data_IF_382545737180
#
_entry.id   IF_382545737180
#
_cell.length_a   1.000
_cell.length_b   1.000
_cell.length_c   1.000
_cell.angle_alpha   90.00
_cell.angle_beta   90.00
_cell.angle_gamma   90.00
#
_symmetry.space_group_name_H-M   'P 1'
#
loop_
_entity.id
_entity.type
_entity.pdbx_description
1 polymer ?
#
# COMPACT_ATOMS: atom_id res chain seq x y z
N UNK A 1 33.56 42.63 33.71
CA UNK A 1 32.54 42.03 33.17
C UNK A 1 31.58 41.68 34.70
N UNK A 2 30.32 41.70 34.56
CA UNK A 2 29.13 41.22 35.85
C UNK A 2 29.00 39.97 35.77
N UNK A 3 29.09 39.47 37.55
CA UNK A 3 28.76 38.67 37.49
C UNK A 3 27.60 37.60 37.02
N UNK A 4 26.60 38.15 36.34
CA UNK A 4 25.37 37.46 35.52
C UNK A 4 26.11 37.37 33.71
N UNK A 5 27.21 37.90 33.47
CA UNK A 5 27.47 37.76 32.22
C UNK A 5 28.34 36.46 31.93
N UNK A 6 29.08 36.40 33.16
CA UNK A 6 30.11 35.10 32.77
C UNK A 6 28.78 33.86 32.84
N UNK A 7 28.30 34.16 33.63
CA UNK A 7 27.30 32.77 33.63
C UNK A 7 26.53 32.58 32.44
N UNK A 8 26.20 33.64 31.54
CA UNK A 8 25.52 33.53 30.59
C UNK A 8 26.39 33.25 28.84
N UNK A 9 27.65 33.73 29.48
CA UNK A 9 28.74 32.85 28.35
C UNK A 9 29.73 31.87 28.79
N UNK A 10 29.38 31.56 29.73
CA UNK A 10 29.39 29.45 30.15
C UNK A 10 28.38 29.01 29.79
N UNK A 11 27.35 29.16 29.51
CA UNK A 11 26.12 28.70 29.32
C UNK A 11 26.09 28.45 27.95
N UNK A 12 26.41 29.39 27.12
CA UNK A 12 26.57 29.26 25.58
C UNK A 12 27.82 28.86 25.05
N UNK A 13 28.74 28.33 26.14
CA UNK A 13 29.98 28.18 25.52
C UNK A 13 29.68 26.17 26.29
N UNK A 14 29.25 26.24 26.82
CA UNK A 14 28.41 24.27 26.83
C UNK A 14 27.64 24.26 26.00
N UNK A 15 26.52 24.93 25.69
CA UNK A 15 25.66 24.40 24.77
C UNK A 15 26.30 24.64 23.02
N UNK A 16 27.08 25.17 22.48
CA UNK A 16 28.36 25.71 21.29
C UNK A 16 28.43 24.27 21.38
N UNK A 17 29.45 23.62 22.54
CA UNK A 17 29.94 22.13 22.54
C UNK A 17 29.42 21.02 22.69
N UNK A 18 28.22 21.00 23.27
CA UNK A 18 26.95 20.18 23.11
C UNK A 18 26.66 20.21 21.36
N UNK A 19 26.34 21.33 21.19
CA UNK A 19 26.34 21.08 19.07
C UNK A 19 27.21 20.47 18.84
N UNK A 20 28.47 20.84 18.90
CA UNK A 20 29.19 20.39 17.92
C UNK A 20 29.94 19.14 18.25
N UNK A 21 29.12 18.44 19.50
CA UNK A 21 29.77 17.20 19.63
C UNK A 21 28.48 16.14 19.30
N UNK A 22 26.84 16.42 19.03
CA UNK A 22 26.10 16.21 18.28
C UNK A 22 26.25 15.75 16.60
N UNK A 23 27.33 17.18 16.26
CA UNK A 23 27.28 16.76 15.00
C UNK A 23 28.30 16.11 14.72
N UNK A 24 29.64 15.80 15.71
CA UNK A 24 30.46 14.70 14.89
C UNK A 24 29.98 13.54 15.27
N UNK A 25 28.98 13.36 16.50
CA UNK A 25 28.63 11.88 16.72
C UNK A 25 26.81 11.27 15.68
N UNK A 26 26.79 12.78 14.75
CA UNK A 26 25.96 11.92 14.02
C UNK A 26 26.84 11.30 12.57
N UNK A 27 26.93 9.85 13.17
CA UNK A 27 27.38 8.97 12.20
C UNK A 27 26.63 8.75 11.38
N UNK A 28 27.47 9.34 10.19
CA UNK A 28 27.05 9.04 8.77
C UNK A 28 26.62 7.90 8.59
N UNK A 29 25.39 7.34 9.20
CA UNK A 29 24.77 6.08 8.67
C UNK A 29 25.19 5.84 6.94
N UNK A 30 26.51 5.11 6.44
CA UNK A 30 26.82 5.33 5.14
C UNK A 30 25.76 4.84 4.68
N UNK A 31 24.98 4.69 3.00
CA UNK A 31 23.63 4.24 2.51
C UNK A 31 24.28 2.98 2.21
N UNK A 32 23.79 1.93 3.17
CA UNK A 32 23.63 0.40 2.91
C UNK A 32 23.25 0.44 1.37
N UNK A 33 24.51 0.26 0.40
CA UNK A 33 24.04 0.12 -1.09
C UNK A 33 23.43 -1.41 -0.94
N UNK A 34 22.20 -1.41 -0.79
CA UNK A 34 21.34 -2.18 -1.12
C UNK A 34 21.29 -2.86 -3.04
N UNK A 35 22.09 -3.51 -3.11
CA UNK A 35 22.57 -4.20 -4.62
C UNK A 35 20.84 -4.58 -5.55
N UNK A 36 19.51 -4.83 -4.18
CA UNK A 36 18.27 -5.11 -5.26
C UNK A 36 17.74 -3.33 -5.47
N UNK A 37 18.52 -2.24 -5.28
CA UNK A 37 17.31 -1.04 -5.56
C UNK A 37 17.91 -0.25 -6.55
N UNK A 38 19.43 -1.29 -7.24
CA UNK A 38 20.09 -0.66 -8.22
C UNK A 38 19.30 -1.33 -9.75
N UNK A 39 18.39 -2.41 -9.58
CA UNK A 39 18.10 -3.50 -10.23
C UNK A 39 16.61 -2.22 -10.29
N UNK A 40 15.91 -1.65 -9.82
CA UNK A 40 14.41 -0.88 -9.25
C UNK A 40 14.67 0.36 -10.30
N UNK A 41 15.99 1.09 -10.05
CA UNK A 41 15.85 2.21 -10.39
C UNK A 41 16.20 2.81 -12.53
N UNK A 42 16.21 1.53 -13.21
CA UNK A 42 16.72 1.70 -14.71
C UNK A 42 15.09 1.65 -15.23
N UNK A 43 14.49 1.02 -14.68
CA UNK A 43 12.39 1.51 -14.92
C UNK A 43 11.44 2.61 -14.26
N UNK A 44 12.74 3.76 -13.81
CA UNK A 44 11.68 4.65 -13.28
C UNK A 44 12.20 6.20 -13.30
N UNK A 45 12.51 6.45 -15.18
CA UNK A 45 11.84 7.56 -15.50
C UNK A 45 10.93 7.54 -16.75
N UNK A 46 10.10 7.47 -15.95
CA UNK A 46 8.82 8.89 -16.27
C UNK A 46 7.61 8.78 -15.23
N UNK A 47 7.85 10.16 -14.04
CA UNK A 47 6.94 10.80 -13.75
C UNK A 47 5.77 10.00 -13.08
N UNK A 48 5.47 10.38 -11.86
CA UNK A 48 4.33 10.15 -11.10
C UNK A 48 3.83 9.22 -9.68
N UNK A 49 4.13 9.32 -9.00
CA UNK A 49 3.92 8.42 -7.84
C UNK A 49 1.91 7.59 -7.92
N UNK A 50 2.19 7.27 -9.15
CA UNK A 50 0.78 6.22 -9.66
C UNK A 50 1.30 4.92 -9.19
N UNK A 51 0.56 4.24 -7.76
CA UNK A 51 0.66 3.12 -7.74
C UNK A 51 0.28 2.07 -9.24
N UNK A 52 1.30 1.35 -9.48
CA UNK A 52 0.52 0.17 -10.33
C UNK A 52 -0.48 -0.89 -9.68
N UNK A 53 -1.04 -1.17 -10.38
CA UNK A 53 -2.39 -2.47 -10.21
C UNK A 53 -1.95 -3.34 -9.05
N UNK A 54 -0.71 -4.39 -9.26
CA UNK A 54 -0.27 -5.14 -8.35
C UNK A 54 0.14 -4.24 -7.05
N UNK A 55 0.66 -3.53 -7.08
CA UNK A 55 0.95 -2.40 -5.56
C UNK A 55 -0.44 -2.28 -4.70
N UNK A 56 -1.52 -1.44 -5.74
CA UNK A 56 -2.65 -1.61 -5.24
C UNK A 56 -3.01 -2.09 -4.44
N UNK A 57 -3.13 -4.12 -4.96
CA UNK A 57 -4.23 -5.00 -4.66
C UNK A 57 -3.72 -5.46 -3.32
N UNK A 58 -1.95 -5.41 -3.19
CA UNK A 58 -1.84 -5.41 -2.46
C UNK A 58 -1.82 -4.72 -1.35
N UNK A 59 -1.91 -3.14 -1.66
CA UNK A 59 -2.04 -2.18 -0.68
C UNK A 59 -3.47 -2.08 0.29
N UNK A 60 -4.10 -2.68 -0.81
CA UNK A 60 -5.58 -2.50 -0.70
C UNK A 60 -6.38 -3.84 0.27
N UNK A 61 -5.63 -5.01 0.68
CA UNK A 61 -5.33 -5.94 1.25
C UNK A 61 -5.80 -7.11 0.49
N UNK A 62 -6.00 -7.38 -0.81
CA UNK A 62 -7.09 -8.33 -1.48
C UNK A 62 -6.33 -9.92 -1.24
N UNK A 63 -4.50 -9.69 -1.44
CA UNK A 63 -3.43 -10.80 -1.40
C UNK A 63 -3.99 -11.22 -0.09
N UNK A 64 -4.53 -10.39 1.06
CA UNK A 64 -4.55 -11.56 2.82
C UNK A 64 -5.91 -12.46 2.37
N UNK A 65 -6.53 -12.53 1.79
CA UNK A 65 -7.90 -13.57 1.63
C UNK A 65 -7.97 -14.36 -0.31
N UNK A 66 -7.12 -13.58 -1.01
CA UNK A 66 -7.42 -13.85 -2.55
C UNK A 66 -5.77 -14.91 -3.01
N UNK A 67 -4.91 -14.90 -1.62
CA UNK A 67 -3.46 -15.26 -2.16
C UNK A 67 -2.62 -14.53 -2.79
N UNK A 68 -1.52 -14.75 -2.68
CA UNK A 68 -0.23 -13.77 -2.68
C UNK A 68 -0.13 -13.60 -4.79
N UNK A 69 -0.37 -14.62 -5.13
CA UNK A 69 -0.72 -15.01 -6.95
C UNK A 69 -2.13 -14.79 -7.53
N UNK A 70 -3.34 -14.67 -6.46
CA UNK A 70 -4.68 -14.55 -6.88
C UNK A 70 -5.25 -15.59 -6.94
N UNK A 71 -4.88 -16.90 -6.74
CA UNK A 71 -5.07 -18.26 -7.07
C UNK A 71 -6.45 -18.69 -5.85
N UNK A 72 -6.32 -17.79 -5.37
CA UNK A 72 -7.84 -18.06 -4.32
C UNK A 72 -7.14 -18.65 -2.90
N UNK A 73 -8.07 -19.13 -1.98
CA UNK A 73 -7.45 -19.98 -0.66
C UNK A 73 -8.67 -20.28 -0.10
N UNK A 74 -8.52 -20.85 1.17
CA UNK A 74 -9.56 -21.55 2.07
C UNK A 74 -10.49 -19.92 2.34
N UNK A 75 -9.83 -18.73 2.40
CA UNK A 75 -10.95 -17.70 2.55
C UNK A 75 -11.96 -17.23 1.97
N UNK A 76 -11.23 -16.69 0.45
CA UNK A 76 -11.76 -16.40 -0.99
C UNK A 76 -11.82 -17.35 -2.22
N UNK A 77 -12.15 -17.26 -3.02
CA UNK A 77 -12.13 -17.71 -4.52
C UNK A 77 -11.39 -17.14 -5.30
N UNK A 78 -10.39 -17.33 -6.43
CA UNK A 78 -9.59 -17.20 -7.17
C UNK A 78 -9.78 -15.69 -8.09
N UNK A 79 -9.16 -14.82 -8.18
CA UNK A 79 -9.28 -13.71 -8.88
C UNK A 79 -8.82 -14.36 -10.32
N UNK A 80 -8.74 -15.10 -11.43
CA UNK A 80 -8.23 -15.87 -12.49
C UNK A 80 -9.51 -15.52 -13.28
N UNK A 81 -9.59 -15.37 -14.83
CA UNK A 81 -10.15 -15.41 -16.09
C UNK A 81 -11.89 -14.60 -15.22
N UNK A 82 -11.81 -13.61 -14.76
CA UNK A 82 -13.03 -12.54 -14.16
C UNK A 82 -13.97 -12.09 -15.29
N UNK A 83 -13.05 -11.78 -16.75
CA UNK A 83 -13.85 -11.62 -17.76
C UNK A 83 -14.91 -11.80 -18.36
N UNK A 84 -14.63 -13.64 -18.08
CA UNK A 84 -15.82 -14.35 -18.47
C UNK A 84 -17.47 -14.17 -17.21
N UNK A 85 -16.99 -13.50 -16.58
CA UNK A 85 -18.32 -13.08 -15.53
C UNK A 85 -18.74 -11.97 -15.40
N UNK A 86 -17.52 -11.03 -15.47
CA UNK A 86 -17.54 -9.92 -15.22
C UNK A 86 -17.42 -8.62 -16.37
N UNK A 87 -18.48 -7.79 -16.47
CA UNK A 87 -17.80 -6.35 -17.21
C UNK A 87 -16.92 -5.58 -16.44
N UNK A 88 -16.18 -4.68 -16.98
CA UNK A 88 -15.85 -3.45 -16.08
C UNK A 88 -16.65 -2.89 -14.82
N UNK A 89 -17.25 -2.10 -15.41
CA UNK A 89 -18.51 -1.08 -14.64
C UNK A 89 -18.90 -1.87 -13.60
N UNK A 90 -19.61 -3.42 -13.86
CA UNK A 90 -20.18 -4.19 -12.75
C UNK A 90 -18.66 -4.93 -11.52
N UNK A 91 -18.15 -5.12 -12.06
CA UNK A 91 -17.02 -5.24 -11.05
C UNK A 91 -16.44 -4.24 -10.52
N UNK A 92 -16.04 -2.79 -11.19
CA UNK A 92 -15.81 -1.74 -9.99
C UNK A 92 -17.04 -1.59 -9.29
N UNK A 93 -18.19 -1.59 -9.59
CA UNK A 93 -19.49 -1.47 -8.57
C UNK A 93 -19.65 -2.51 -7.72
N UNK A 94 -19.25 -4.18 -7.83
CA UNK A 94 -18.85 -4.62 -6.58
C UNK A 94 -17.89 -4.25 -6.13
N UNK A 95 -16.78 -3.80 -6.41
CA UNK A 95 -15.70 -3.78 -5.55
C UNK A 95 -16.07 -2.41 -4.38
N UNK A 96 -16.75 -1.60 -5.02
CA UNK A 96 -16.90 -0.42 -4.08
C UNK A 96 -18.31 -0.91 -3.27
N UNK A 97 -19.05 -1.75 -3.54
CA UNK A 97 -20.01 -2.19 -2.34
C UNK A 97 -20.64 -3.49 -3.23
N UNK A 98 -19.69 -4.67 -2.42
CA UNK A 98 -20.15 -5.90 -2.51
C UNK A 98 -21.25 -6.46 -1.59
N UNK A 99 -21.71 -5.38 -1.70
CA UNK A 99 -23.28 -5.63 -0.50
C UNK A 99 -24.19 -6.03 -1.34
N UNK A 100 -24.79 -5.17 -2.36
CA UNK A 100 -25.32 -4.90 -3.72
C UNK A 100 -26.03 -5.84 -4.44
N UNK A 101 -24.84 -7.19 -4.41
CA UNK A 101 -24.64 -7.89 -4.97
C UNK A 101 -25.12 -9.40 -4.76
N UNK A 102 -25.37 -9.21 -3.28
CA UNK A 102 -25.75 -10.62 -2.44
C UNK A 102 -26.56 -11.46 -2.22
N UNK A 103 -27.59 -10.94 -3.07
CA UNK A 103 -28.82 -11.74 -3.76
C UNK A 103 -28.90 -12.33 -4.82
N UNK A 104 -27.69 -11.80 -5.84
CA UNK A 104 -27.36 -13.33 -6.84
C UNK A 104 -27.14 -14.51 -6.81
N UNK A 105 -27.77 -15.33 -7.37
CA UNK A 105 -27.17 -16.82 -6.57
C UNK A 105 -25.74 -17.73 -6.56
N UNK A 106 -24.96 -16.86 -7.72
CA UNK A 106 -23.72 -17.29 -7.67
C UNK A 106 -22.98 -15.99 -6.14
N UNK A 107 -23.20 -15.72 -5.66
CA UNK A 107 -22.57 -15.03 -4.26
C UNK A 107 -23.87 -15.90 -3.16
N UNK A 108 -24.49 -16.13 -3.54
CA UNK A 108 -25.16 -17.42 -2.74
C UNK A 108 -23.97 -18.85 -2.42
N UNK A 109 -23.62 -19.05 -3.46
CA UNK A 109 -22.58 -20.31 -3.80
C UNK A 109 -21.64 -19.91 -3.06
N UNK A 110 -21.14 -18.52 -3.30
CA UNK A 110 -19.96 -18.32 -2.31
C UNK A 110 -20.15 -18.26 -0.98
N UNK A 111 -21.28 -17.65 -0.45
CA UNK A 111 -21.31 -17.52 1.06
C UNK A 111 -21.33 -18.75 1.29
N UNK A 112 -22.01 -20.15 1.16
CA UNK A 112 -21.98 -21.56 1.29
C UNK A 112 -20.46 -21.96 1.72
N UNK A 113 -19.24 -21.30 0.58
CA UNK A 113 -18.44 -22.08 0.27
C UNK A 113 -17.09 -21.24 1.18
N UNK A 114 -17.57 -20.01 1.32
CA UNK A 114 -16.84 -19.21 2.29
C UNK A 114 -17.27 -18.45 3.40
N UNK A 115 -18.23 -19.15 4.28
CA UNK A 115 -18.92 -18.55 5.08
C UNK A 115 -18.44 -17.67 6.00
N UNK A 116 -17.38 -17.71 6.55
CA UNK A 116 -16.97 -16.76 7.17
C UNK A 116 -15.93 -15.31 7.14
N UNK A 117 -16.39 -15.04 5.60
CA UNK A 117 -15.55 -14.34 4.59
C UNK A 117 -16.65 -13.22 4.15
N UNK A 118 -16.44 -11.95 4.17
CA UNK A 118 -17.11 -11.02 3.59
C UNK A 118 -16.26 -10.11 2.83
N UNK A 119 -16.35 -9.65 1.53
CA UNK A 119 -15.62 -8.57 1.17
C UNK A 119 -15.41 -7.73 1.29
N UNK A 120 -14.72 -6.58 2.05
CA UNK A 120 -15.67 -5.69 2.23
C UNK A 120 -15.16 -4.63 1.12
N UNK A 121 -16.03 -3.35 1.63
CA UNK A 121 -16.61 -2.07 0.70
C UNK A 121 -15.55 -1.58 -0.08
N UNK A 122 -14.95 -1.31 -1.27
CA UNK A 122 -13.94 -0.13 -1.04
C UNK A 122 -14.07 1.08 -1.85
N UNK A 123 -15.44 1.44 -1.50
CA UNK A 123 -16.35 2.52 -2.00
C UNK A 123 -15.60 3.84 -1.75
N UNK A 124 -14.78 4.03 -0.58
CA UNK A 124 -14.07 4.97 -0.31
C UNK A 124 -12.59 5.56 -0.72
N UNK A 125 -12.45 4.19 -1.44
CA UNK A 125 -10.96 4.62 -2.27
C UNK A 125 -11.19 5.12 -3.96
N UNK A 126 -10.25 5.78 -4.14
CA UNK A 126 -9.82 6.48 -5.20
C UNK A 126 -10.77 5.63 -6.66
N UNK A 127 -11.49 5.88 -7.26
CA UNK A 127 -12.07 5.80 -8.21
C UNK A 127 -10.78 5.36 -9.38
N UNK A 128 -10.03 6.04 -9.27
CA UNK A 128 -9.29 5.28 -10.72
C UNK A 128 -8.07 4.13 -10.21
N UNK A 129 -7.73 4.72 -9.08
CA UNK A 129 -6.99 3.28 -8.19
C UNK A 129 -7.95 1.83 -8.43
N UNK A 130 -9.11 2.39 -8.18
CA UNK A 130 -10.11 1.05 -8.64
C UNK A 130 -10.23 0.29 -9.76
N UNK A 131 -10.16 1.57 -10.60
CA UNK A 131 -10.15 1.05 -11.99
C UNK A 131 -8.88 0.44 -12.58
N UNK A 132 -8.27 0.83 -12.03
CA UNK A 132 -6.54 -0.09 -12.63
C UNK A 132 -6.77 -1.29 -11.77
N UNK A 133 -7.54 -1.37 -10.99
CA UNK A 133 -7.24 -3.04 -10.28
C UNK A 133 -8.18 -3.57 -10.94
N UNK A 134 -9.26 -3.30 -11.61
CA UNK A 134 -10.08 -3.36 -12.33
C UNK A 134 -9.78 -4.47 -13.86
N UNK A 135 -8.99 -3.49 -14.57
CA UNK A 135 -8.69 -3.63 -15.55
C UNK A 135 -7.05 -4.51 -15.81
N UNK A 136 -6.42 -4.81 -14.49
CA UNK A 136 -5.50 -5.80 -14.21
C UNK A 136 -6.36 -6.99 -13.90
N UNK A 137 -7.10 -7.62 -13.17
CA UNK A 137 -7.96 -8.42 -13.05
C UNK A 137 -8.44 -8.94 -13.86
N UNK A 138 -9.16 -8.11 -14.86
CA UNK A 138 -10.18 -8.42 -16.38
C UNK A 138 -9.24 -9.46 -17.25
N UNK A 139 -7.95 -8.54 -17.17
CA UNK A 139 -6.81 -8.78 -18.46
C UNK A 139 -6.16 -10.36 -17.65
N UNK A 140 -6.61 -10.88 -16.76
CA UNK A 140 -6.05 -12.12 -16.44
C UNK A 140 -7.21 -13.24 -16.36
#
# INVERSE_FOLDING_TARGET
MTKPQIWVAAFLAVFILLFILQKLTQKEEAPSRDLSSQMNNQMMEENTTELTATQLIANFGCTNCHGGNLQGTQLAPALTNLSQYWGKETLLNYLRNPNDFMNDERFQAYREKYPSQIMPPYGNKNIKDLGKIVDYLLSK
#
